data_IF_867742321278
#
_entry.id   IF_867742321278
#
_cell.length_a   1.000
_cell.length_b   1.000
_cell.length_c   1.000
_cell.angle_alpha   90.00
_cell.angle_beta   90.00
_cell.angle_gamma   90.00
#
_symmetry.space_group_name_H-M   'P 1'
#
loop_
_entity.id
_entity.type
_entity.pdbx_description
1 polymer ?
#
# COMPACT_ATOMS: atom_id res chain seq x y z
N UNK A 1 -15.59 19.87 -2.36
CA UNK A 1 -16.16 18.95 -3.68
C UNK A 1 -15.99 17.45 -3.02
N UNK A 2 -16.98 16.53 -3.20
CA UNK A 2 -16.72 15.34 -2.91
C UNK A 2 -15.95 14.59 -4.21
N UNK A 3 -15.21 14.08 -4.38
CA UNK A 3 -14.29 13.24 -5.38
C UNK A 3 -15.52 11.66 -5.71
N UNK A 4 -16.33 12.28 -6.95
CA UNK A 4 -16.91 11.30 -7.58
C UNK A 4 -16.28 9.65 -7.68
N UNK A 5 -15.06 9.63 -7.47
CA UNK A 5 -14.75 8.05 -7.70
C UNK A 5 -14.49 7.63 -6.28
N UNK A 6 -14.14 8.65 -5.18
CA UNK A 6 -13.95 7.72 -3.62
C UNK A 6 -15.67 7.59 -3.20
N UNK A 7 -16.34 8.68 -3.73
CA UNK A 7 -18.03 8.28 -3.60
C UNK A 7 -18.58 6.59 -4.18
N UNK A 8 -18.12 6.64 -5.05
CA UNK A 8 -18.50 5.35 -6.04
C UNK A 8 -17.46 4.23 -5.66
N UNK A 9 -16.18 4.22 -5.06
CA UNK A 9 -15.44 3.15 -4.26
C UNK A 9 -16.08 2.74 -2.60
N UNK A 10 -16.88 4.06 -2.18
CA UNK A 10 -17.24 3.74 -1.06
C UNK A 10 -18.83 2.90 -0.86
N UNK A 11 -19.36 3.33 -2.13
CA UNK A 11 -20.61 2.53 -2.67
C UNK A 11 -20.64 0.85 -3.01
N UNK A 12 -19.34 0.59 -3.86
CA UNK A 12 -19.19 -0.45 -4.20
C UNK A 12 -18.31 -1.63 -2.64
N UNK A 13 -18.11 -0.67 -2.13
CA UNK A 13 -17.73 -1.42 -0.80
C UNK A 13 -18.59 -2.04 0.50
N UNK A 14 -18.44 -2.72 0.83
CA UNK A 14 -19.72 -3.19 2.17
C UNK A 14 -18.71 -2.93 3.12
N UNK A 15 -19.38 -1.90 4.41
CA UNK A 15 -18.65 -1.85 5.35
C UNK A 15 -19.82 -2.09 6.85
N UNK A 16 -19.51 -2.50 7.60
CA UNK A 16 -19.95 -2.46 8.48
C UNK A 16 -20.31 -1.56 9.56
N UNK A 17 -21.28 -0.50 9.56
CA UNK A 17 -20.91 0.50 10.80
C UNK A 17 -20.50 0.36 11.81
N UNK A 18 -20.70 -0.67 12.46
CA UNK A 18 -20.53 -0.86 13.93
C UNK A 18 -18.90 -1.96 14.33
N UNK A 19 -18.38 -2.16 12.83
CA UNK A 19 -17.09 -2.82 13.08
C UNK A 19 -15.60 -1.25 12.76
N UNK A 20 -14.46 -2.09 13.99
CA UNK A 20 -13.51 -1.33 12.96
C UNK A 20 -12.60 -1.79 11.54
N UNK A 21 -12.34 -0.82 10.87
CA UNK A 21 -12.14 -0.77 9.64
C UNK A 21 -10.21 -0.94 9.60
N UNK A 22 -10.06 -1.95 9.17
CA UNK A 22 -8.50 -1.24 8.38
C UNK A 22 -8.19 -1.33 6.88
N UNK A 23 -7.62 -0.18 6.24
CA UNK A 23 -7.28 0.06 5.22
C UNK A 23 -6.00 -0.32 4.73
N UNK A 24 -5.78 -0.79 3.71
CA UNK A 24 -4.25 -1.22 3.79
C UNK A 24 -3.80 -1.27 1.98
N UNK A 25 -2.38 -0.78 2.10
CA UNK A 25 -2.12 -0.59 0.92
C UNK A 25 -1.62 -2.18 0.83
N UNK A 26 -1.31 -2.20 -0.65
CA UNK A 26 -1.04 -3.56 -1.30
C UNK A 26 0.76 -3.65 -1.77
N UNK A 27 1.37 -2.47 -2.59
CA UNK A 27 3.03 -2.63 -2.91
C UNK A 27 3.75 -1.59 -1.95
N UNK A 28 5.24 -2.81 -1.35
CA UNK A 28 5.66 -2.62 -0.61
C UNK A 28 5.02 -3.10 1.24
N UNK A 29 3.66 -3.39 0.94
CA UNK A 29 2.95 -3.38 2.51
C UNK A 29 2.48 -4.87 2.45
N UNK A 30 2.10 -5.68 1.41
CA UNK A 30 1.20 -6.73 1.61
C UNK A 30 2.31 -7.67 0.17
N UNK A 31 2.77 -6.59 -0.98
CA UNK A 31 3.46 -7.55 -1.61
C UNK A 31 5.29 -6.95 -1.79
N UNK A 32 6.23 -7.35 -2.12
CA UNK A 32 7.55 -6.83 -2.06
C UNK A 32 7.65 -6.43 -3.51
N UNK A 33 7.04 -5.52 -3.93
CA UNK A 33 7.38 -4.56 -5.26
C UNK A 33 8.50 -4.56 -5.34
N UNK A 34 9.26 -3.48 -4.63
CA UNK A 34 10.76 -3.21 -4.68
C UNK A 34 11.27 -4.42 -4.95
N UNK A 35 11.85 -5.41 -4.72
CA UNK A 35 12.60 -6.72 -4.83
C UNK A 35 11.93 -7.71 -6.07
N UNK A 36 10.93 -7.51 -6.43
CA UNK A 36 10.35 -7.70 -7.82
C UNK A 36 10.77 -6.70 -9.04
N UNK A 37 11.00 -5.51 -8.79
CA UNK A 37 10.48 -4.25 -9.81
C UNK A 37 12.51 -4.57 -10.08
N UNK A 38 12.87 -4.72 -8.77
CA UNK A 38 14.93 -4.67 -8.97
C UNK A 38 14.84 -5.72 -10.07
N UNK A 39 14.55 -7.04 -9.71
CA UNK A 39 14.42 -8.40 -10.45
C UNK A 39 14.17 -7.72 -12.49
N UNK A 40 13.10 -6.99 -12.35
CA UNK A 40 12.62 -7.03 -13.53
C UNK A 40 13.65 -5.56 -14.60
N UNK A 41 13.84 -4.89 -13.68
CA UNK A 41 14.71 -3.70 -13.97
C UNK A 41 16.35 -4.15 -14.52
N UNK A 42 16.74 -5.40 -13.91
CA UNK A 42 17.92 -6.11 -14.07
C UNK A 42 18.14 -6.95 -15.26
N UNK A 43 16.89 -7.33 -15.63
CA UNK A 43 17.26 -8.46 -16.94
C UNK A 43 16.65 -7.48 -18.01
N UNK A 44 16.37 -6.38 -17.96
CA UNK A 44 16.72 -4.95 -18.75
C UNK A 44 18.03 -4.51 -19.08
N UNK A 45 18.91 -4.67 -18.44
CA UNK A 45 20.21 -3.98 -17.84
C UNK A 45 20.76 -2.81 -17.20
N UNK A 46 19.40 -2.60 -16.69
CA UNK A 46 19.60 -1.37 -16.11
C UNK A 46 19.75 -1.93 -14.25
N UNK A 47 20.03 -1.24 -13.40
CA UNK A 47 20.40 -0.91 -11.82
C UNK A 47 19.54 0.08 -10.97
N UNK A 48 20.09 0.29 -9.60
CA UNK A 48 18.92 0.57 -9.07
C UNK A 48 19.60 0.96 -7.59
N UNK A 49 20.33 2.49 -7.42
CA UNK A 49 20.90 2.93 -6.53
C UNK A 49 19.99 3.17 -4.93
N UNK A 50 20.00 3.37 -4.12
CA UNK A 50 19.35 3.66 -3.39
C UNK A 50 19.90 4.76 -2.25
N UNK A 51 19.33 6.57 -2.82
CA UNK A 51 19.53 7.10 -2.42
C UNK A 51 18.35 7.86 -1.92
N UNK A 52 17.19 7.40 -2.55
CA UNK A 52 15.85 8.16 -2.20
C UNK A 52 14.75 7.07 -2.37
N UNK A 53 13.77 7.11 -1.75
CA UNK A 53 12.28 6.46 -1.71
C UNK A 53 11.46 6.44 -3.37
N UNK A 54 12.18 7.76 -4.00
CA UNK A 54 11.89 7.61 -5.49
C UNK A 54 12.27 6.91 -6.43
N UNK A 55 11.59 5.66 -7.37
CA UNK A 55 12.18 5.37 -8.60
C UNK A 55 12.76 6.33 -9.70
N UNK A 56 12.27 7.13 -9.75
CA UNK A 56 13.00 8.48 -10.75
C UNK A 56 14.43 8.76 -10.41
N UNK A 57 15.62 8.74 -10.63
CA UNK A 57 16.24 9.51 -10.25
C UNK A 57 17.56 8.40 -9.56
N UNK A 58 16.84 6.91 -9.18
CA UNK A 58 17.60 6.34 -8.41
C UNK A 58 17.52 4.94 -9.84
N UNK A 59 17.05 4.75 -10.83
CA UNK A 59 17.17 3.62 -11.64
C UNK A 59 18.00 4.21 -12.78
N UNK A 60 19.41 4.05 -13.02
CA UNK A 60 20.65 3.90 -13.91
C UNK A 60 20.11 2.60 -15.15
N UNK A 61 20.66 3.46 -16.37
CA UNK A 61 21.07 3.10 -17.66
C UNK A 61 21.56 1.70 -17.77
N UNK A 62 22.65 1.56 -16.93
CA UNK A 62 23.58 0.68 -16.56
C UNK A 62 24.28 0.54 -14.83
N UNK A 63 25.18 -0.39 -14.82
CA UNK A 63 25.77 -0.41 -13.39
C UNK A 63 26.60 0.95 -13.45
N UNK A 64 27.17 2.13 -12.78
CA UNK A 64 27.73 2.97 -12.43
C UNK A 64 27.42 4.09 -13.65
N UNK A 65 26.57 3.93 -14.45
CA UNK A 65 25.48 4.77 -15.99
C UNK A 65 24.42 6.00 -15.19
N UNK A 66 24.50 6.94 -16.09
CA UNK A 66 23.49 7.92 -15.49
C UNK A 66 22.29 7.01 -15.47
N UNK A 67 21.37 8.24 -14.30
CA UNK A 67 20.29 7.95 -14.08
C UNK A 67 19.12 7.75 -15.42
N UNK A 68 18.01 7.41 -15.61
CA UNK A 68 17.52 7.48 -16.97
C UNK A 68 16.17 8.37 -16.06
N UNK A 69 15.82 8.41 -17.34
CA UNK A 69 14.58 9.78 -17.45
C UNK A 69 13.36 9.33 -16.89
N UNK A 70 13.22 10.32 -16.37
CA UNK A 70 11.38 9.79 -15.52
C UNK A 70 10.47 9.23 -16.16
N UNK A 71 10.37 9.40 -17.73
CA UNK A 71 9.15 8.92 -18.55
C UNK A 71 9.38 7.60 -18.12
N UNK A 72 11.38 7.25 -18.72
CA UNK A 72 11.44 6.10 -18.89
C UNK A 72 11.28 5.12 -17.99
N UNK A 73 11.39 5.60 -16.92
CA UNK A 73 11.18 4.97 -15.41
C UNK A 73 9.20 4.77 -15.25
N UNK A 74 8.72 5.85 -15.66
CA UNK A 74 7.39 5.29 -15.32
C UNK A 74 6.76 4.69 -16.52
N UNK A 75 7.25 4.05 -17.90
CA UNK A 75 7.09 3.24 -19.04
C UNK A 75 7.20 2.51 -18.10
N UNK A 76 8.86 1.39 -17.56
CA UNK A 76 9.45 0.67 -17.09
C UNK A 76 8.33 0.03 -16.07
N UNK A 77 7.56 1.15 -14.93
CA UNK A 77 7.05 0.72 -13.68
C UNK A 77 5.39 0.29 -14.50
N UNK A 78 4.95 1.11 -15.64
CA UNK A 78 3.85 0.35 -16.32
C UNK A 78 3.97 -0.81 -16.75
N UNK A 79 5.52 -1.23 -17.46
CA UNK A 79 5.35 -2.56 -18.10
C UNK A 79 5.37 -3.17 -17.21
N UNK A 80 6.49 -3.28 -15.90
CA UNK A 80 6.10 -4.20 -14.68
C UNK A 80 5.04 -4.64 -14.14
N UNK A 81 4.23 -3.62 -14.26
CA UNK A 81 2.47 -4.23 -13.52
C UNK A 81 1.37 -4.60 -14.61
N UNK A 82 1.99 -4.40 -15.78
CA UNK A 82 1.20 -5.18 -17.02
C UNK A 82 2.18 -6.37 -17.15
N UNK A 83 3.15 -6.84 -16.74
CA UNK A 83 3.49 -8.23 -17.10
C UNK A 83 3.81 -9.26 -15.94
N UNK A 84 3.94 -8.63 -15.11
CA UNK A 84 4.91 -8.89 -14.14
C UNK A 84 3.04 -9.18 -12.50
N UNK A 85 3.20 -8.47 -12.09
CA UNK A 85 1.59 -7.99 -11.23
C UNK A 85 1.49 -9.59 -10.17
N UNK A 86 1.40 -10.45 -11.92
CA UNK A 86 0.97 -11.99 -10.47
C UNK A 86 2.40 -12.43 -9.80
N UNK A 87 3.49 -12.31 -10.19
CA UNK A 87 4.55 -12.65 -10.14
C UNK A 87 5.05 -11.86 -8.76
N UNK A 88 4.55 -11.03 -8.31
CA UNK A 88 5.18 -10.00 -7.23
C UNK A 88 4.95 -11.06 -6.14
N UNK A 89 6.03 -11.46 -5.11
CA UNK A 89 5.71 -12.03 -3.95
C UNK A 89 5.03 -11.17 -2.98
N UNK A 90 3.93 -11.92 -2.12
CA UNK A 90 3.65 -12.02 -0.87
C UNK A 90 4.64 -11.85 -0.32
N UNK A 91 4.05 -10.77 1.10
CA UNK A 91 4.92 -11.43 2.40
C UNK A 91 4.18 -12.10 2.98
N UNK A 92 5.10 -13.15 3.49
CA UNK A 92 4.44 -14.27 4.14
C UNK A 92 3.73 -14.16 5.11
N UNK A 93 3.91 -13.04 6.27
CA UNK A 93 3.36 -12.67 7.44
C UNK A 93 1.64 -12.04 7.39
N UNK A 94 1.84 -11.34 6.46
CA UNK A 94 0.88 -10.03 5.76
C UNK A 94 -0.54 -11.31 5.78
N UNK A 95 -0.95 -12.17 4.94
CA UNK A 95 -1.95 -13.00 5.19
C UNK A 95 -2.38 -13.43 6.46
N UNK A 96 -1.73 -14.25 7.23
CA UNK A 96 -1.47 -14.49 8.92
C UNK A 96 -2.19 -13.34 9.50
N UNK A 97 -1.43 -12.64 9.55
CA UNK A 97 -1.76 -11.22 10.10
C UNK A 97 -3.62 -11.39 9.98
N UNK A 98 -3.62 -10.42 8.49
CA UNK A 98 -4.87 -10.07 8.55
C UNK A 98 -6.10 -11.19 8.52
N UNK A 99 -5.54 -12.11 8.42
CA UNK A 99 -7.23 -12.88 8.80
C UNK A 99 -7.38 -13.04 9.95
N UNK A 100 -6.12 -13.52 11.61
CA UNK A 100 -6.09 -13.58 12.51
C UNK A 100 -6.76 -12.09 13.10
N UNK A 101 -6.67 -10.55 12.41
CA UNK A 101 -7.14 -9.59 12.95
C UNK A 101 -8.70 -9.79 12.19
N UNK A 102 -9.19 -10.18 11.24
CA UNK A 102 -10.20 -10.53 10.85
C UNK A 102 -11.10 -11.31 11.89
N UNK A 103 -10.88 -12.47 12.52
CA UNK A 103 -11.30 -13.36 13.22
C UNK A 103 -11.79 -12.67 14.91
N UNK A 104 -10.93 -11.24 14.85
CA UNK A 104 -11.15 -10.55 16.45
C UNK A 104 -12.17 -9.59 15.60
N UNK A 105 -12.62 -9.46 14.57
CA UNK A 105 -13.30 -8.56 14.17
C UNK A 105 -13.14 -7.28 13.47
N UNK A 106 -11.85 -7.29 13.10
CA UNK A 106 -11.51 -5.68 12.08
C UNK A 106 -12.01 -6.16 10.84
N UNK A 107 -12.76 -5.63 9.66
CA UNK A 107 -12.83 -5.50 8.80
C UNK A 107 -11.68 -4.92 8.14
N UNK A 108 -11.52 -5.60 6.60
CA UNK A 108 -10.20 -5.21 5.48
C UNK A 108 -10.90 -4.47 4.31
N UNK A 109 -10.24 -3.89 3.94
CA UNK A 109 -9.91 -3.38 2.87
C UNK A 109 -8.37 -3.14 2.21
N UNK A 110 -8.31 -3.31 0.85
CA UNK A 110 -7.53 -3.55 0.43
C UNK A 110 -6.91 -1.99 -0.54
N UNK A 111 -6.47 -0.86 -0.43
CA UNK A 111 -6.56 0.21 -1.56
C UNK A 111 -5.36 0.47 -1.97
N UNK A 112 -5.45 0.05 -3.06
CA UNK A 112 -4.07 -0.05 -3.86
C UNK A 112 -3.91 1.02 -5.21
N UNK A 113 -2.89 1.81 -5.37
CA UNK A 113 -2.89 2.29 -6.46
C UNK A 113 -2.35 1.84 -8.07
N UNK A 114 -2.76 0.22 -8.12
CA UNK A 114 -1.97 -0.72 -8.70
C UNK A 114 -3.40 0.23 -10.39
N UNK A 115 -2.44 0.08 -11.33
CA UNK A 115 -2.64 0.36 -12.68
C UNK A 115 -3.99 -0.23 -13.17
N UNK A 116 -5.09 0.18 -13.64
CA UNK A 116 -6.33 0.05 -14.31
C UNK A 116 -6.03 -1.10 -15.29
N UNK A 117 -4.86 -1.60 -16.01
CA UNK A 117 -4.37 -2.69 -16.52
C UNK A 117 -4.15 -3.91 -15.73
N UNK A 118 -3.76 -3.87 -14.70
CA UNK A 118 -3.34 -5.03 -13.62
C UNK A 118 -4.19 -5.45 -12.82
N UNK A 119 -5.03 -4.43 -12.03
CA UNK A 119 -6.05 -4.57 -11.65
C UNK A 119 -6.89 -6.61 -11.11
N UNK A 120 -6.60 -6.78 -12.17
CA UNK A 120 -7.32 -8.10 -12.45
C UNK A 120 -6.17 -8.99 -11.99
N UNK A 121 -5.04 -9.05 -12.34
CA UNK A 121 -3.92 -9.61 -11.96
C UNK A 121 -3.49 -9.25 -10.15
N UNK A 122 -3.88 -8.09 -9.99
CA UNK A 122 -3.65 -7.58 -8.56
C UNK A 122 -4.88 -8.35 -7.27
N UNK A 123 -5.89 -9.39 -8.63
CA UNK A 123 -6.65 -9.84 -7.83
C UNK A 123 -6.80 -11.21 -7.65
N UNK A 124 -6.01 -11.45 -8.59
CA UNK A 124 -5.84 -12.74 -8.54
C UNK A 124 -4.50 -12.84 -7.47
N UNK A 125 -2.85 -12.28 -7.46
CA UNK A 125 -2.19 -12.38 -6.90
C UNK A 125 -2.60 -12.29 -5.53
N UNK A 126 -3.94 -11.53 -4.81
CA UNK A 126 -4.83 -11.51 -3.65
C UNK A 126 -5.27 -12.60 -2.94
N UNK A 127 -5.82 -13.23 -4.44
CA UNK A 127 -6.22 -14.60 -3.83
C UNK A 127 -5.33 -15.62 -3.35
N UNK A 128 -4.35 -16.01 -4.83
CA UNK A 128 -3.39 -16.67 -4.66
C UNK A 128 -2.52 -16.64 -3.22
N UNK A 129 -2.21 -15.29 -2.76
CA UNK A 129 -1.56 -14.97 -1.30
C UNK A 129 -2.67 -15.59 -0.16
N UNK A 130 -3.86 -15.94 -0.23
CA UNK A 130 -4.83 -16.37 0.58
C UNK A 130 -5.15 -15.28 1.78
N UNK A 131 -4.98 -13.62 0.60
CA UNK A 131 -5.54 -12.38 1.33
C UNK A 131 -6.51 -12.22 0.23
N UNK A 132 -7.90 -12.60 0.86
CA UNK A 132 -9.51 -12.56 0.48
C UNK A 132 -9.89 -11.69 1.30
N UNK A 133 -9.97 -10.14 0.99
CA UNK A 133 -10.44 -8.97 1.22
C UNK A 133 -11.01 -8.40 0.70
N UNK A 134 -11.85 -7.18 0.17
CA UNK A 134 -12.10 -5.89 -0.72
C UNK A 134 -11.18 -5.38 -1.36
N UNK A 135 -10.85 -5.28 -2.57
CA UNK A 135 -9.79 -4.50 -3.41
C UNK A 135 -10.24 -3.67 -4.00
N UNK A 136 -10.09 -2.01 -3.60
CA UNK A 136 -9.94 -1.06 -4.35
C UNK A 136 -9.39 -0.32 -4.80
N UNK A 137 -9.37 -0.59 -6.03
CA UNK A 137 -8.62 -0.14 -7.00
C UNK A 137 -8.63 1.90 -6.71
N UNK A 138 -7.52 2.81 -6.95
CA UNK A 138 -7.59 4.09 -6.84
C UNK A 138 -6.17 4.75 -7.73
N UNK A 139 -6.10 5.62 -8.09
CA UNK A 139 -4.95 6.50 -8.00
C UNK A 139 -5.06 7.99 -7.58
N UNK A 140 -3.73 8.41 -7.32
CA UNK A 140 -3.37 9.65 -6.60
C UNK A 140 -3.46 9.28 -5.24
N UNK A 141 -3.55 10.91 -4.57
CA UNK A 141 -3.48 10.82 -3.34
C UNK A 141 -4.28 9.96 -2.39
N UNK A 142 -4.22 9.41 -1.75
CA UNK A 142 -5.65 8.49 -0.74
C UNK A 142 -6.63 8.59 -0.02
N UNK A 143 -6.08 10.14 0.73
CA UNK A 143 -7.06 11.16 1.47
C UNK A 143 -8.60 10.98 1.24
N UNK A 144 -8.96 10.92 0.12
CA UNK A 144 -10.78 11.66 -0.62
C UNK A 144 -10.90 9.82 -0.20
N UNK A 145 -10.42 9.10 -0.89
CA UNK A 145 -11.07 7.21 -0.60
C UNK A 145 -10.77 6.70 1.05
N UNK A 146 -9.92 7.43 1.54
CA UNK A 146 -9.98 6.93 3.05
C UNK A 146 -10.81 7.36 3.61
N UNK A 147 -11.13 8.24 3.72
CA UNK A 147 -11.91 9.42 3.93
C UNK A 147 -13.31 9.40 3.88
N UNK A 148 -13.82 8.71 2.19
CA UNK A 148 -14.96 7.89 2.11
C UNK A 148 -15.67 6.60 2.65
N UNK A 149 -14.38 5.71 2.83
CA UNK A 149 -14.66 4.32 3.26
C UNK A 149 -14.59 4.96 4.97
N UNK A 150 -13.90 5.31 5.44
CA UNK A 150 -13.84 6.23 7.09
C UNK A 150 -15.54 6.03 7.73
N UNK A 151 -15.86 6.82 7.00
CA UNK A 151 -17.46 8.02 6.79
C UNK A 151 -18.64 6.85 6.88
N UNK A 152 -18.43 5.56 6.63
CA UNK A 152 -19.30 4.41 6.40
C UNK A 152 -18.85 3.64 7.87
N UNK A 153 -17.89 3.65 8.63
CA UNK A 153 -18.24 3.00 10.10
C UNK A 153 -18.31 4.34 11.08
N UNK A 154 -18.57 3.75 12.58
CA UNK A 154 -18.24 4.58 13.57
C UNK A 154 -17.40 3.82 14.62
N UNK A 155 -16.78 2.72 14.09
CA UNK A 155 -15.65 2.18 15.08
C UNK A 155 -14.28 2.56 14.40
N UNK A 156 -13.38 2.52 15.01
CA UNK A 156 -12.13 3.30 14.78
C UNK A 156 -11.45 2.71 13.63
N UNK A 157 -11.19 3.71 12.70
CA UNK A 157 -10.33 3.48 11.11
C UNK A 157 -8.47 3.57 11.09
N UNK A 158 -8.55 2.24 10.81
CA UNK A 158 -6.38 2.59 10.70
C UNK A 158 -6.14 2.49 9.06
N UNK A 159 -5.63 3.11 8.55
CA UNK A 159 -4.59 3.30 7.24
C UNK A 159 -3.18 2.82 7.52
N UNK A 160 -2.57 2.00 6.70
CA UNK A 160 -1.30 1.60 6.50
C UNK A 160 -1.09 1.70 5.19
N UNK A 161 0.02 2.61 5.06
CA UNK A 161 0.61 2.82 3.53
C UNK A 161 2.00 3.19 3.48
N UNK A 162 2.60 3.07 2.62
CA UNK A 162 4.48 3.19 2.62
C UNK A 162 4.80 4.22 1.91
N UNK A 163 3.73 4.83 1.57
CA UNK A 163 4.11 6.31 0.98
C UNK A 163 3.99 7.42 2.06
N UNK A 164 4.62 8.13 2.45
CA UNK A 164 4.37 9.64 3.19
C UNK A 164 3.25 10.55 2.60
N UNK A 165 3.51 11.11 1.32
CA UNK A 165 2.47 11.77 1.11
C UNK A 165 0.98 10.86 1.00
N UNK A 166 0.79 9.94 0.94
CA UNK A 166 -0.58 9.10 1.16
C UNK A 166 -0.86 9.40 2.69
N UNK A 167 -0.20 9.40 3.64
CA UNK A 167 -0.10 9.54 5.40
C UNK A 167 -0.89 11.55 5.15
N UNK A 168 -0.05 11.75 4.36
CA UNK A 168 -0.18 13.70 4.52
C UNK A 168 -1.39 13.85 3.92
N UNK A 169 -2.00 12.79 2.51
CA UNK A 169 -3.15 13.09 2.12
C UNK A 169 -4.12 12.54 3.11
N UNK A 170 -4.02 11.53 3.66
CA UNK A 170 -5.27 11.24 4.90
C UNK A 170 -5.33 11.91 6.36
N UNK A 171 -4.06 12.34 6.60
CA UNK A 171 -4.16 13.21 7.79
C UNK A 171 -4.71 14.82 7.63
N UNK A 172 -4.79 15.40 6.23
CA UNK A 172 -5.55 16.16 6.08
C UNK A 172 -6.96 16.14 5.90
N UNK A 173 -7.49 14.73 5.44
CA UNK A 173 -8.92 14.77 4.56
C UNK A 173 -9.65 14.00 5.61
N UNK A 174 -9.16 12.82 6.91
CA UNK A 174 -9.48 12.36 7.48
C UNK A 174 -8.61 12.13 9.03
N UNK A 175 -8.55 12.94 9.45
CA UNK A 175 -7.75 13.33 10.59
C UNK A 175 -7.38 12.39 11.54
N UNK A 176 -9.06 11.55 11.93
CA UNK A 176 -9.34 10.33 13.25
C UNK A 176 -8.76 9.19 12.67
N UNK A 177 -8.41 9.09 11.47
CA UNK A 177 -7.98 8.16 10.87
C UNK A 177 -6.62 7.63 11.47
N UNK A 178 -6.24 6.66 12.50
CA UNK A 178 -4.96 6.17 13.03
C UNK A 178 -4.02 5.57 11.84
N UNK A 179 -3.04 6.56 11.64
CA UNK A 179 -1.88 6.62 10.00
C UNK A 179 -0.90 5.32 10.40
N UNK A 180 -0.56 4.03 10.06
CA UNK A 180 0.57 3.73 10.24
C UNK A 180 1.75 3.56 9.21
N UNK A 181 2.98 3.71 9.37
CA UNK A 181 3.97 3.79 8.14
C UNK A 181 4.43 2.34 7.91
N UNK A 182 4.18 1.96 7.36
CA UNK A 182 4.85 0.97 6.98
C UNK A 182 5.93 0.13 5.60
N UNK A 183 6.79 0.11 5.50
CA UNK A 183 7.42 -0.61 4.38
C UNK A 183 8.40 -2.01 4.64
N UNK A 184 8.11 -2.95 3.54
CA UNK A 184 8.28 -3.96 3.49
C UNK A 184 10.51 -4.28 3.00
N UNK A 185 10.87 -3.54 1.70
CA UNK A 185 11.97 -3.31 1.70
C UNK A 185 12.74 -2.66 2.94
N UNK A 186 13.66 -3.48 3.11
CA UNK A 186 14.76 -3.10 4.94
C UNK A 186 15.84 -1.71 3.92
N UNK A 187 15.84 -1.57 2.57
CA UNK A 187 16.69 -0.38 2.17
C UNK A 187 16.21 0.50 2.38
N UNK A 188 14.69 0.53 1.34
CA UNK A 188 13.93 1.79 1.68
C UNK A 188 13.40 2.22 2.83
N UNK A 189 13.32 1.47 3.40
CA UNK A 189 12.60 1.89 5.17
C UNK A 189 13.84 2.58 5.78
N UNK A 190 15.55 1.79 5.66
CA UNK A 190 16.33 2.91 6.26
C UNK A 190 16.36 3.79 5.84
N UNK A 191 15.92 4.47 4.06
CA UNK A 191 15.85 5.65 3.47
C UNK A 191 14.85 7.08 4.37
N UNK A 192 13.81 6.21 4.98
CA UNK A 192 12.57 7.21 5.37
C UNK A 192 13.42 7.13 6.79
N UNK A 193 13.21 8.70 7.38
CA UNK A 193 12.68 8.79 8.45
C UNK A 193 11.77 9.18 8.77
N UNK A 194 11.32 9.54 10.28
CA UNK A 194 10.28 9.32 10.66
C UNK A 194 8.89 10.07 9.75
N UNK A 195 8.06 9.65 9.28
CA UNK A 195 7.26 10.14 8.31
C UNK A 195 6.21 11.04 9.78
N UNK A 196 6.40 12.23 9.32
CA UNK A 196 5.49 13.22 10.61
C UNK A 196 3.82 12.96 10.12
N UNK A 197 3.52 12.51 9.29
CA UNK A 197 2.06 12.60 9.09
C UNK A 197 1.52 11.21 9.66
N UNK A 198 2.60 9.98 9.64
CA UNK A 198 2.42 8.88 10.56
C UNK A 198 1.88 9.06 11.69
N UNK A 199 1.00 8.09 12.35
CA UNK A 199 1.06 8.32 13.91
C UNK A 199 2.04 7.51 14.02
N UNK A 200 2.70 5.83 13.63
CA UNK A 200 3.47 5.31 14.26
C UNK A 200 4.04 4.52 13.12
N UNK A 201 5.18 4.12 12.68
CA UNK A 201 6.00 3.22 12.07
C UNK A 201 6.56 1.81 13.04
N UNK A 202 6.04 0.95 11.75
CA UNK A 202 6.21 -0.40 12.25
C UNK A 202 7.57 -1.30 11.08
N UNK A 203 8.48 -2.02 12.04
CA UNK A 203 8.84 -2.60 10.96
C UNK A 203 9.00 -3.75 10.62
N UNK A 204 8.03 -4.67 11.19
CA UNK A 204 7.31 -6.16 10.75
C UNK A 204 5.83 -5.67 11.14
N UNK A 205 5.22 -7.05 10.48
CA UNK A 205 4.24 -7.85 10.71
C UNK A 205 3.12 -7.67 11.81
N UNK A 206 4.32 -8.38 12.85
CA UNK A 206 4.04 -8.61 14.63
C UNK A 206 3.76 -7.33 14.99
N UNK A 207 5.11 -6.23 14.51
CA UNK A 207 4.31 -4.61 15.29
C UNK A 207 3.14 -3.99 14.53
N UNK A 208 2.88 -4.06 13.49
CA UNK A 208 1.92 -4.00 12.35
C UNK A 208 0.63 -4.05 13.74
N UNK A 209 0.21 -5.80 13.64
CA UNK A 209 -0.76 -6.46 14.17
C UNK A 209 -1.04 -5.98 15.51
N UNK A 210 -0.04 -5.66 16.45
CA UNK A 210 0.25 -5.28 17.98
C UNK A 210 -0.97 -3.56 18.15
N UNK A 211 -0.08 -2.94 16.83
CA UNK A 211 -0.79 -1.63 16.61
C UNK A 211 -2.16 -1.38 16.35
N UNK A 212 -2.36 -2.28 15.79
CA UNK A 212 -4.08 -2.32 14.76
C UNK A 212 -4.99 -2.88 16.12
N UNK A 213 -4.74 -3.95 16.60
CA UNK A 213 -5.41 -4.28 17.68
C UNK A 213 -5.05 -3.30 19.07
N UNK A 214 -4.06 -2.41 19.44
CA UNK A 214 -4.13 -1.90 21.07
C UNK A 214 -4.88 -0.36 19.94
N UNK A 215 -5.26 -0.13 19.02
CA UNK A 215 -6.57 0.97 18.29
C UNK A 215 -7.58 0.48 17.91
N UNK A 216 -7.75 -0.67 17.54
CA UNK A 216 -8.56 -0.89 17.03
C UNK A 216 -9.67 -1.63 17.51
N UNK A 217 -9.40 -2.13 18.50
CA UNK A 217 -9.80 -3.64 19.26
C UNK A 217 -9.94 -2.99 20.98
N UNK A 218 -9.44 -2.08 21.86
CA UNK A 218 -9.08 -1.40 23.01
C UNK A 218 -10.21 -0.52 23.14
N UNK A 219 -11.18 -0.27 24.05
CA UNK A 219 -12.30 0.78 24.00
C UNK A 219 -11.49 1.55 24.90
#
# INVERSE_FOLDING_TARGET
MTDTRAAAIAETIEIDPLRPLLIVDADEVLFQFMAAFLTFIGEKGHTFVFRSYALAGNVLAYKDGPPLERQTVSDLVTEFFEKRTREIPADLEAAPALNRLMLKGVQIVILSNVPSIAVEDRRYSLNAANIKFPLAPWSGPKGTAVAALASKTQGKTIFIDDIASHHESVADLAPEVYRLHYVIHPKLRALLGKVEAANDQAENWFELEKFIRDHALKN
#
